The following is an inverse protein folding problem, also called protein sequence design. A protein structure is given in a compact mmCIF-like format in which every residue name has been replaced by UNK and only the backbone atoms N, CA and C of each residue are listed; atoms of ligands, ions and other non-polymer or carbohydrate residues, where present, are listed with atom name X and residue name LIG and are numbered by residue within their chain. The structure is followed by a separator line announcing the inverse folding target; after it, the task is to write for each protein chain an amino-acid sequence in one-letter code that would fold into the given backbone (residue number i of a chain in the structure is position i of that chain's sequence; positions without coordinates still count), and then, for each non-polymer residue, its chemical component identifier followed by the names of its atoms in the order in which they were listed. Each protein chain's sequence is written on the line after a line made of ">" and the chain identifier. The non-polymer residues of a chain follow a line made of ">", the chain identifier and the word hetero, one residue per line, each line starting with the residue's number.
data_IF_167398866377
#
_entry.id   IF_167398866377
#
_cell.length_a   1.000
_cell.length_b   1.000
_cell.length_c   1.000
_cell.angle_alpha   90.00
_cell.angle_beta   90.00
_cell.angle_gamma   90.00
#
_symmetry.space_group_name_H-M   'P 1'
#
loop_
_entity.id
_entity.type
_entity.pdbx_description
1 polymer ?
#
# COMPACT_ATOMS: atom_id res chain seq x y z
N UNK A 1 0.46 -10.44 -7.36
CA UNK A 1 1.64 -9.52 -7.02
C UNK A 1 0.68 -7.78 -7.37
N UNK A 2 1.13 -7.01 -5.89
CA UNK A 2 0.86 -5.79 -5.67
C UNK A 2 1.96 -5.29 -6.70
N UNK A 3 1.46 -3.85 -7.36
CA UNK A 3 2.73 -2.80 -7.92
C UNK A 3 3.00 -1.46 -7.00
N UNK A 4 3.66 -1.41 -6.54
CA UNK A 4 4.29 -0.03 -6.15
C UNK A 4 4.98 0.89 -6.47
N UNK A 5 4.47 2.17 -6.64
CA UNK A 5 5.29 3.13 -7.53
C UNK A 5 5.75 4.07 -6.30
N UNK A 6 7.36 4.32 -6.72
CA UNK A 6 7.87 5.19 -5.97
C UNK A 6 8.33 6.48 -6.66
N UNK A 7 8.19 7.74 -5.62
CA UNK A 7 8.04 9.19 -6.13
C UNK A 7 9.42 9.54 -5.95
N UNK A 8 10.49 9.77 -6.93
CA UNK A 8 11.75 10.65 -7.14
C UNK A 8 12.16 11.63 -7.58
N UNK A 9 12.97 12.07 -7.14
CA UNK A 9 13.98 13.12 -7.95
C UNK A 9 14.53 12.08 -8.77
N UNK A 10 15.71 13.01 -10.07
CA UNK A 10 16.78 12.78 -10.31
C UNK A 10 17.80 12.01 -9.35
N UNK A 11 18.22 12.62 -8.64
CA UNK A 11 19.49 12.31 -7.32
C UNK A 11 18.88 11.43 -7.24
N UNK A 12 18.56 11.32 -6.15
CA UNK A 12 17.52 9.92 -5.35
C UNK A 12 17.30 9.10 -6.00
N UNK A 13 16.81 8.75 -7.77
CA UNK A 13 16.29 8.14 -8.87
C UNK A 13 17.86 7.11 -8.69
N UNK A 14 19.05 7.92 -9.20
CA UNK A 14 20.88 7.66 -8.96
C UNK A 14 20.71 6.63 -8.33
N UNK A 15 20.59 7.17 -7.03
CA UNK A 15 21.05 6.21 -6.29
C UNK A 15 20.43 4.96 -5.73
N UNK A 16 18.86 5.29 -5.67
CA UNK A 16 18.13 3.50 -5.94
C UNK A 16 18.23 2.91 -6.85
N UNK A 17 18.80 3.18 -7.80
CA UNK A 17 18.93 2.23 -9.19
C UNK A 17 20.61 1.81 -8.87
N UNK A 18 20.97 2.72 -8.38
CA UNK A 18 22.86 2.51 -8.02
C UNK A 18 23.24 1.37 -7.01
N UNK A 19 22.18 1.51 -5.80
CA UNK A 19 22.14 0.80 -4.73
C UNK A 19 21.12 -0.59 -4.27
N UNK A 20 20.36 -0.34 -5.01
CA UNK A 20 19.26 -1.10 -5.58
C UNK A 20 18.15 -1.39 -4.36
N UNK A 21 17.78 -0.70 -4.06
CA UNK A 21 16.86 -0.29 -2.82
C UNK A 21 15.80 0.75 -3.24
N UNK A 22 14.81 0.88 -3.08
CA UNK A 22 13.71 1.95 -3.12
C UNK A 22 13.26 2.86 -1.96
N UNK A 23 12.93 3.51 -1.53
CA UNK A 23 12.78 4.34 -0.20
C UNK A 23 11.82 5.72 -0.28
N UNK A 24 11.66 5.90 0.71
CA UNK A 24 10.66 6.97 1.16
C UNK A 24 11.17 7.78 2.59
N UNK A 25 11.27 9.13 2.34
CA UNK A 25 11.67 9.97 4.12
C UNK A 25 10.11 10.33 4.84
N UNK A 26 10.66 9.83 6.17
CA UNK A 26 10.06 10.44 6.95
C UNK A 26 10.36 11.94 7.66
N UNK A 27 10.56 12.77 6.63
CA UNK A 27 11.60 14.08 6.78
C UNK A 27 12.65 13.77 7.87
N UNK A 28 13.12 15.02 8.97
CA UNK A 28 14.31 14.59 9.36
C UNK A 28 13.93 14.16 10.87
N UNK A 29 12.97 13.25 11.08
CA UNK A 29 12.45 12.70 12.18
C UNK A 29 12.94 11.47 12.37
N UNK A 30 13.26 11.02 13.59
CA UNK A 30 13.56 9.86 14.27
C UNK A 30 12.44 9.04 14.95
N UNK A 31 11.88 7.99 14.25
CA UNK A 31 11.51 7.42 14.79
C UNK A 31 11.44 6.04 15.48
N UNK A 32 10.25 6.76 16.39
CA UNK A 32 10.62 5.36 17.88
C UNK A 32 9.32 4.97 18.09
N UNK A 33 8.87 3.16 18.01
CA UNK A 33 7.52 2.84 18.04
C UNK A 33 7.36 2.59 19.32
N UNK A 34 8.65 2.18 20.25
CA UNK A 34 8.53 2.32 21.59
C UNK A 34 7.87 3.80 22.58
N UNK A 35 7.92 4.20 21.93
CA UNK A 35 7.69 5.69 22.51
C UNK A 35 6.11 5.39 22.86
N UNK A 36 6.15 5.86 24.29
CA UNK A 36 4.76 6.04 25.14
C UNK A 36 4.18 6.99 25.11
N UNK A 37 5.00 8.07 24.88
CA UNK A 37 4.71 9.36 25.27
C UNK A 37 4.63 10.28 23.77
N UNK A 38 3.99 11.02 23.49
CA UNK A 38 2.89 11.88 22.26
C UNK A 38 4.60 13.03 22.05
N UNK A 39 5.69 12.74 22.50
CA UNK A 39 6.75 13.78 22.17
C UNK A 39 7.89 13.21 21.48
N UNK A 40 8.08 11.87 21.04
CA UNK A 40 8.50 10.96 19.97
C UNK A 40 8.38 10.70 18.74
N UNK A 41 7.07 10.72 18.52
CA UNK A 41 6.29 10.97 17.77
C UNK A 41 5.07 12.06 17.37
N UNK A 42 5.76 13.36 16.88
CA UNK A 42 5.13 14.57 16.53
C UNK A 42 3.45 14.63 16.56
N UNK A 43 2.77 14.68 17.21
CA UNK A 43 1.39 14.49 17.04
C UNK A 43 0.58 15.04 16.00
N UNK A 44 0.78 16.26 15.49
CA UNK A 44 0.61 16.75 14.08
C UNK A 44 0.84 15.41 12.95
N UNK A 45 1.93 15.08 13.11
CA UNK A 45 2.44 14.17 11.78
C UNK A 45 2.73 12.73 11.90
N UNK A 46 1.97 12.19 13.19
CA UNK A 46 1.80 10.91 13.83
C UNK A 46 1.12 9.80 12.15
N UNK A 47 0.17 10.74 12.58
CA UNK A 47 -0.76 9.63 11.47
C UNK A 47 -0.03 9.68 9.89
N UNK A 48 0.57 10.48 9.41
CA UNK A 48 1.22 10.31 8.46
C UNK A 48 2.46 9.51 8.11
N UNK A 49 3.21 9.29 9.22
CA UNK A 49 4.66 8.68 9.35
C UNK A 49 4.00 7.17 9.61
N UNK A 50 3.04 6.99 10.61
CA UNK A 50 2.34 5.77 10.80
C UNK A 50 1.79 5.31 9.51
N UNK A 51 1.39 5.94 8.32
CA UNK A 51 0.38 5.67 6.87
C UNK A 51 1.88 5.47 6.46
N UNK A 52 2.93 5.69 6.33
CA UNK A 52 4.36 5.50 5.54
C UNK A 52 4.73 4.42 6.24
N UNK A 53 4.56 3.96 7.32
CA UNK A 53 4.90 2.46 7.96
C UNK A 53 3.96 1.79 7.14
N UNK A 54 2.49 1.70 7.38
CA UNK A 54 1.53 1.27 6.92
C UNK A 54 2.13 1.17 4.83
N UNK A 55 2.16 1.81 3.96
CA UNK A 55 2.86 2.01 2.58
C UNK A 55 3.96 1.07 2.48
N UNK A 56 4.95 1.26 3.36
CA UNK A 56 6.30 0.28 3.41
C UNK A 56 5.78 -1.21 3.88
N UNK A 57 4.97 -1.19 5.02
CA UNK A 57 5.07 -2.70 5.60
C UNK A 57 4.08 -3.93 4.40
N UNK A 58 3.39 -2.97 3.69
CA UNK A 58 2.39 -3.48 2.59
C UNK A 58 3.45 -4.20 1.34
N UNK A 59 4.64 -3.65 1.03
CA UNK A 59 5.68 -4.59 -0.06
C UNK A 59 5.98 -5.85 0.64
N UNK A 60 5.41 -6.98 -0.19
CA UNK A 60 6.17 -8.25 -0.07
C UNK A 60 6.93 -9.00 -0.95
N UNK A 61 7.89 -10.09 -0.31
CA UNK A 61 8.81 -10.47 -1.62
C UNK A 61 8.02 -10.66 -2.89
N UNK A 62 8.85 -10.30 -4.25
CA UNK A 62 8.26 -10.22 -5.85
C UNK A 62 7.11 -9.33 -6.29
N UNK A 63 6.62 -8.34 -5.26
CA UNK A 63 6.02 -6.91 -5.83
C UNK A 63 6.86 -6.46 -6.76
N UNK A 64 6.21 -6.17 -7.43
CA UNK A 64 6.58 -4.65 -8.90
C UNK A 64 7.04 -3.66 -8.22
N UNK A 65 7.89 -2.94 -8.26
CA UNK A 65 8.49 -2.02 -8.01
C UNK A 65 8.67 -0.65 -9.32
N UNK A 66 8.27 -0.02 -9.16
CA UNK A 66 8.18 1.31 -10.59
C UNK A 66 8.60 2.42 -9.81
N UNK A 67 9.48 3.09 -10.30
CA UNK A 67 9.98 4.86 -10.23
C UNK A 67 8.79 5.76 -11.15
N UNK A 68 8.48 6.84 -10.24
CA UNK A 68 8.00 7.78 -10.94
C UNK A 68 8.94 8.85 -10.61
N UNK A 69 9.66 9.36 -11.89
CA UNK A 69 10.84 10.28 -12.02
C UNK A 69 9.35 11.94 -12.00
N UNK A 70 9.30 12.61 -10.91
CA UNK A 70 9.05 13.91 -11.00
C UNK A 70 9.37 15.27 -11.46
N UNK A 71 8.56 15.55 -12.04
CA UNK A 71 8.86 16.95 -13.15
C UNK A 71 9.80 17.97 -11.90
N UNK A 72 10.49 18.37 -12.60
CA UNK A 72 11.47 18.99 -11.77
C UNK A 72 12.23 20.39 -13.12
N UNK A 73 11.67 21.29 -13.06
CA UNK A 73 12.10 22.42 -14.44
C UNK A 73 13.65 22.99 -14.27
N UNK A 74 13.90 22.75 -13.00
CA UNK A 74 15.36 23.23 -12.56
C UNK A 74 16.14 22.27 -13.94
N UNK A 75 15.96 20.92 -13.24
CA UNK A 75 16.87 19.65 -13.81
C UNK A 75 16.46 19.74 -15.33
N UNK A 76 15.71 20.67 -16.13
CA UNK A 76 15.11 20.56 -17.38
C UNK A 76 14.30 19.11 -17.08
N UNK A 77 13.48 18.64 -16.58
CA UNK A 77 12.61 17.49 -16.58
C UNK A 77 11.10 18.35 -16.69
N UNK A 78 10.79 18.33 -18.12
CA UNK A 78 9.41 18.80 -18.34
C UNK A 78 8.32 18.33 -17.55
N UNK A 79 8.48 16.49 -18.01
CA UNK A 79 7.26 15.75 -17.61
C UNK A 79 7.74 14.71 -16.49
N UNK A 80 6.68 14.31 -15.82
CA UNK A 80 6.73 13.19 -15.24
C UNK A 80 6.89 11.50 -15.73
N UNK A 81 8.00 11.18 -15.66
CA UNK A 81 8.14 9.64 -15.87
C UNK A 81 7.96 8.37 -15.35
N UNK A 82 7.49 7.69 -15.61
CA UNK A 82 7.73 5.86 -15.06
C UNK A 82 8.29 5.04 -15.05
N UNK A 83 9.45 4.54 -14.80
CA UNK A 83 10.20 3.62 -15.21
C UNK A 83 10.40 2.32 -14.08
N UNK A 84 10.55 1.18 -15.05
CA UNK A 84 10.31 -0.07 -13.92
C UNK A 84 11.32 -1.04 -15.25
N UNK A 85 10.90 -2.53 -14.91
CA UNK A 85 9.79 -2.87 -13.45
C UNK A 85 11.20 -3.80 -12.49
N UNK A 86 11.03 -3.31 -12.02
CA UNK A 86 11.53 -4.58 -10.84
C UNK A 86 11.14 -5.26 -9.55
N UNK A 87 11.72 -5.67 -8.91
CA UNK A 87 10.75 -6.61 -8.33
C UNK A 87 11.59 -6.27 -6.49
N UNK A 88 10.48 -6.40 -5.79
CA UNK A 88 11.00 -6.30 -4.40
C UNK A 88 11.50 -7.67 -4.11
N UNK A 89 12.71 -7.13 -3.44
CA UNK A 89 13.55 -9.15 -2.96
C UNK A 89 13.49 -9.42 -2.20
N UNK A 90 12.98 -8.80 -0.50
CA UNK A 90 12.83 -9.66 0.14
C UNK A 90 11.29 -9.30 0.80
N UNK A 91 10.76 -9.89 1.68
CA UNK A 91 9.10 -10.21 1.98
C UNK A 91 8.77 -9.33 3.18
N UNK A 92 9.86 -7.86 3.55
CA UNK A 92 9.83 -7.28 4.45
C UNK A 92 10.39 -5.60 4.21
N UNK A 93 9.73 -4.62 4.02
CA UNK A 93 11.07 -3.30 4.75
C UNK A 93 10.94 -3.15 6.02
N UNK A 94 11.96 -2.23 5.83
CA UNK A 94 13.00 -1.57 7.13
C UNK A 94 12.83 -0.26 6.69
N UNK A 95 13.30 -0.17 8.65
CA UNK A 95 13.91 1.29 8.65
C UNK A 95 15.37 1.26 8.24
N UNK A 96 15.79 2.42 8.06
CA UNK A 96 17.35 3.30 8.39
C UNK A 96 17.03 4.37 8.72
N UNK A 97 16.94 4.43 9.85
CA UNK A 97 16.26 5.53 11.00
C UNK A 97 17.34 6.76 10.83
N UNK A 98 16.25 8.06 10.52
CA UNK A 98 16.86 9.26 10.69
C UNK A 98 17.83 9.46 11.83
N UNK A 99 18.80 9.36 11.73
CA UNK A 99 19.86 9.87 12.98
C UNK A 99 21.30 10.19 11.88
N UNK A 100 22.16 10.38 12.84
CA UNK A 100 23.71 10.67 12.03
C UNK A 100 24.05 9.81 10.92
N UNK A 101 23.77 8.58 11.27
CA UNK A 101 24.33 7.08 10.98
C UNK A 101 23.20 6.54 9.60
N UNK A 102 22.41 7.37 9.10
CA UNK A 102 21.62 6.80 7.97
C UNK A 102 22.55 6.61 6.85
N UNK A 103 22.33 5.74 6.32
CA UNK A 103 22.72 5.10 5.03
C UNK A 103 22.73 6.27 3.80
N UNK A 104 23.82 6.69 2.81
CA UNK A 104 23.37 7.47 1.84
C UNK A 104 23.00 8.86 2.22
N UNK A 105 22.80 9.38 3.19
CA UNK A 105 22.32 10.78 3.82
C UNK A 105 22.54 11.70 3.05
N UNK A 106 23.90 12.20 2.74
CA UNK A 106 24.84 12.79 2.08
C UNK A 106 24.43 12.95 1.34
N UNK A 107 24.88 11.61 0.09
CA UNK A 107 24.40 11.28 -1.44
C UNK A 107 23.35 11.80 -1.48
N UNK A 108 22.13 11.26 -1.28
CA UNK A 108 20.72 11.24 -1.01
C UNK A 108 20.34 13.07 -0.94
N UNK A 109 21.30 13.77 -0.27
CA UNK A 109 20.61 14.83 0.38
C UNK A 109 19.70 15.34 0.96
N UNK A 110 18.81 14.25 1.31
CA UNK A 110 17.45 14.30 2.48
C UNK A 110 17.14 12.83 3.03
N UNK A 111 16.65 12.49 4.13
CA UNK A 111 16.56 10.83 4.90
C UNK A 111 15.57 10.56 4.15
N UNK A 112 15.80 9.30 3.80
CA UNK A 112 14.94 8.34 3.31
C UNK A 112 14.85 6.91 4.38
N UNK A 113 13.87 7.18 5.26
CA UNK A 113 13.80 6.26 6.34
C UNK A 113 13.05 4.95 5.97
N UNK A 114 12.18 5.01 5.73
CA UNK A 114 11.44 3.76 5.04
C UNK A 114 12.31 3.12 3.86
N UNK A 115 12.95 1.61 3.62
CA UNK A 115 13.57 1.67 2.44
C UNK A 115 13.11 0.12 2.28
N UNK A 116 13.06 -0.74 1.63
CA UNK A 116 12.88 -2.08 0.49
C UNK A 116 13.97 -2.57 -0.29
N UNK A 117 14.90 -3.72 -0.37
CA UNK A 117 15.59 -4.20 -1.28
C UNK A 117 15.02 -4.37 -2.80
N UNK A 118 15.65 -3.66 -3.90
CA UNK A 118 15.31 -4.31 -4.78
C UNK A 118 15.60 -5.10 -5.89
N UNK A 119 15.34 -6.07 -7.00
CA UNK A 119 16.16 -6.51 -7.89
C UNK A 119 15.56 -6.19 -9.04
N UNK A 120 16.64 -6.12 -9.91
CA UNK A 120 16.46 -5.82 -11.80
C UNK A 120 16.28 -7.15 -12.36
N UNK A 121 14.18 -7.03 -12.45
CA UNK A 121 14.35 -8.33 -13.25
C UNK A 121 13.87 -8.07 -14.60
N UNK A 122 12.98 -6.91 -14.95
CA UNK A 122 12.51 -6.38 -16.22
C UNK A 122 12.70 -4.85 -16.43
N UNK A 123 13.79 -4.29 -16.75
CA UNK A 123 14.57 -3.07 -16.31
C UNK A 123 14.85 -2.69 -18.03
N UNK A 124 13.94 -1.63 -18.38
CA UNK A 124 13.75 -1.23 -19.34
C UNK A 124 14.53 0.36 -19.70
N UNK A 125 15.19 0.96 -20.65
CA UNK A 125 16.12 1.76 -20.51
C UNK A 125 15.25 3.14 -20.65
N UNK A 126 14.06 3.33 -21.25
CA UNK A 126 12.98 4.73 -21.68
C UNK A 126 11.81 4.85 -20.65
N UNK A 127 11.76 5.75 -20.15
CA UNK A 127 10.52 5.77 -19.03
C UNK A 127 9.31 6.10 -19.75
N UNK A 128 7.83 5.73 -19.27
CA UNK A 128 6.83 5.97 -20.15
C UNK A 128 6.35 7.56 -19.25
N UNK A 129 5.89 8.57 -20.21
CA UNK A 129 5.94 9.54 -19.77
C UNK A 129 4.76 9.69 -18.92
N UNK A 130 3.97 10.38 -18.30
CA UNK A 130 2.85 10.84 -17.63
C UNK A 130 1.29 11.10 -18.95
N UNK A 131 1.60 11.80 -19.71
CA UNK A 131 1.23 12.35 -20.99
C UNK A 131 0.52 10.93 -21.77
N UNK A 132 1.89 10.42 -21.93
CA UNK A 132 1.64 8.95 -22.66
C UNK A 132 0.56 7.85 -21.88
N UNK A 133 0.41 7.92 -20.80
CA UNK A 133 -0.14 7.11 -20.07
C UNK A 133 -1.54 7.77 -19.93
N UNK A 134 -1.52 9.44 -20.09
CA UNK A 134 -3.18 9.46 -19.71
C UNK A 134 -3.58 9.70 -20.99
N UNK A 135 -3.17 9.67 -22.48
CA UNK A 135 -3.45 9.46 -23.72
C UNK A 135 -4.05 8.39 -23.92
N UNK A 136 -3.73 7.42 -23.46
CA UNK A 136 -4.03 6.00 -23.51
C UNK A 136 -5.56 5.38 -23.01
N UNK A 137 -6.20 6.68 -22.51
CA UNK A 137 -7.36 6.87 -21.80
C UNK A 137 -8.39 6.72 -23.21
N UNK A 138 -8.63 6.84 -24.33
CA UNK A 138 -9.14 6.97 -25.44
C UNK A 138 -9.09 5.34 -25.88
N UNK A 139 -8.07 4.64 -25.69
CA UNK A 139 -7.66 3.13 -26.25
C UNK A 139 -8.83 1.82 -24.75
N UNK A 140 -8.80 2.80 -23.83
CA UNK A 140 -9.52 2.24 -22.72
C UNK A 140 -11.27 1.77 -23.03
N UNK A 141 -11.20 0.66 -22.86
CA UNK A 141 -12.01 -0.01 -22.90
C UNK A 141 -13.43 -0.55 -21.73
N UNK A 142 -13.14 -0.32 -20.18
CA UNK A 142 -13.62 -0.74 -19.19
C UNK A 142 -12.62 0.28 -18.15
N UNK A 143 -13.54 0.58 -17.42
CA UNK A 143 -13.33 2.20 -16.33
C UNK A 143 -11.79 1.48 -15.19
N UNK A 144 -12.19 0.24 -15.45
CA UNK A 144 -10.89 -0.09 -14.25
C UNK A 144 -9.27 -0.27 -14.73
N UNK A 145 -9.16 0.13 -16.33
CA UNK A 145 -8.30 0.46 -16.88
C UNK A 145 -7.67 2.00 -16.47
N UNK A 146 -8.25 3.13 -15.90
CA UNK A 146 -7.96 3.82 -15.75
C UNK A 146 -6.80 4.35 -14.45
N UNK A 147 -6.24 4.93 -14.71
CA UNK A 147 -4.62 5.19 -13.46
C UNK A 147 -5.26 6.23 -12.05
N UNK A 148 -6.70 5.52 -11.60
CA UNK A 148 -7.42 6.41 -10.73
C UNK A 148 -5.84 6.42 -9.80
N UNK A 149 -5.49 5.30 -9.15
CA UNK A 149 -4.85 5.13 -7.67
C UNK A 149 -3.51 6.42 -8.05
N UNK A 150 -3.04 6.43 -8.94
CA UNK A 150 -1.93 7.07 -9.35
C UNK A 150 -2.03 8.60 -9.62
N UNK A 151 -3.55 8.90 -10.47
CA UNK A 151 -3.74 10.51 -10.45
C UNK A 151 -3.89 10.92 -8.76
N UNK A 152 -4.63 10.04 -8.17
CA UNK A 152 -5.74 10.48 -6.18
C UNK A 152 -4.10 10.68 -5.85
N UNK A 153 -3.33 9.72 -5.63
CA UNK A 153 -2.28 9.30 -4.40
C UNK A 153 -1.11 10.15 -4.84
N UNK A 154 -0.69 10.92 -6.29
CA UNK A 154 0.45 11.04 -6.81
C UNK A 154 0.26 13.03 -6.58
N UNK A 155 -1.24 13.09 -6.57
CA UNK A 155 -1.18 14.55 -6.48
C UNK A 155 -1.12 15.11 -4.69
N UNK A 156 -0.68 13.84 -4.06
CA UNK A 156 -1.01 13.91 -2.18
C UNK A 156 0.14 13.42 -1.93
N UNK A 157 1.13 13.67 -2.89
CA UNK A 157 2.81 12.74 -2.80
C UNK A 157 3.50 12.96 -1.24
N UNK A 158 2.98 13.31 -0.57
CA UNK A 158 3.43 13.36 0.76
C UNK A 158 4.09 12.16 1.56
N UNK A 159 3.60 10.92 1.19
CA UNK A 159 4.14 10.09 1.35
C UNK A 159 5.34 8.70 0.76
N UNK A 160 5.52 9.49 -0.61
CA UNK A 160 6.36 9.09 -1.99
C UNK A 160 6.29 7.30 -2.08
N UNK A 161 5.75 6.79 -1.73
CA UNK A 161 5.31 5.38 -2.14
C UNK A 161 4.15 5.47 -2.31
N UNK A 162 3.44 4.86 -3.21
CA UNK A 162 2.12 4.70 -3.38
C UNK A 162 1.31 3.51 -4.19
N UNK A 163 0.70 2.13 -4.19
CA UNK A 163 0.03 1.35 -4.78
C UNK A 163 -0.94 1.54 -6.04
N UNK A 164 -0.90 0.72 -6.64
CA UNK A 164 -1.74 0.80 -7.91
C UNK A 164 -2.63 -0.55 -7.88
N UNK A 165 -3.92 -0.72 -8.66
CA UNK A 165 -4.54 -1.99 -8.97
C UNK A 165 -4.17 -2.40 -9.53
N UNK A 166 -4.11 -3.95 -9.73
CA UNK A 166 -4.21 -5.07 -10.54
C UNK A 166 -4.17 -4.30 -12.45
N UNK A 167 -5.20 -4.02 -12.27
CA UNK A 167 -5.38 -3.40 -14.06
C UNK A 167 -4.61 -2.41 -14.22
N UNK A 168 -4.55 -1.35 -13.35
CA UNK A 168 -3.79 -0.12 -13.54
C UNK A 168 -2.16 -0.93 -13.82
N UNK A 169 -1.78 -1.55 -13.21
CA UNK A 169 -0.26 -2.49 -13.06
C UNK A 169 0.11 -2.83 -14.65
N UNK A 170 -1.15 -3.88 -14.40
CA UNK A 170 -0.92 -4.92 -16.36
C UNK A 170 -0.78 -3.75 -17.12
N UNK A 171 -1.72 -2.56 -17.22
CA UNK A 171 -1.59 -1.47 -17.89
C UNK A 171 -0.34 -0.60 -18.37
N UNK A 172 0.05 -0.40 -17.15
CA UNK A 172 1.70 0.82 -17.04
C UNK A 172 2.57 -0.39 -17.28
N UNK A 173 2.85 -1.27 -16.93
CA UNK A 173 3.92 -2.29 -17.27
C UNK A 173 3.81 -2.59 -18.18
N UNK A 174 2.86 -2.67 -19.51
CA UNK A 174 2.63 -2.57 -21.06
C UNK A 174 3.31 -1.87 -21.67
N UNK A 175 2.98 -0.32 -21.15
CA UNK A 175 3.31 0.55 -22.02
C UNK A 175 4.51 0.54 -21.63
N UNK A 176 5.21 0.27 -20.56
CA UNK A 176 6.69 0.08 -20.54
C UNK A 176 7.15 -0.76 -21.05
N UNK A 177 6.54 -1.65 -21.65
CA UNK A 177 7.54 -2.66 -22.31
C UNK A 177 7.46 -2.52 -24.01
N UNK A 178 6.12 -1.77 -23.95
CA UNK A 178 5.65 -1.33 -25.43
C UNK A 178 6.63 -0.18 -25.91
N UNK A 179 6.31 0.78 -25.05
CA UNK A 179 7.52 1.89 -25.85
C UNK A 179 9.07 2.05 -25.64
N UNK A 180 9.55 0.44 -25.27
CA UNK A 180 10.73 -0.08 -25.58
C UNK A 180 11.03 -1.01 -26.32
N UNK A 181 10.05 -1.38 -27.17
CA UNK A 181 9.96 -2.14 -28.32
C UNK A 181 10.23 -3.65 -27.90
N UNK A 182 10.09 -3.79 -26.23
CA UNK A 182 10.39 -4.63 -25.68
C UNK A 182 11.60 -5.63 -25.19
N UNK A 183 12.30 -4.36 -25.56
CA UNK A 183 13.65 -4.50 -25.22
C UNK A 183 14.35 -4.72 -24.01
N UNK A 184 14.78 -5.56 -22.57
CA UNK A 184 14.98 -5.30 -21.71
C UNK A 184 16.49 -5.46 -21.75
N UNK A 185 16.70 -4.63 -20.79
CA UNK A 185 18.06 -4.06 -20.73
C UNK A 185 19.47 -5.67 -20.09
N UNK A 186 19.78 -5.43 -20.80
CA UNK A 186 20.65 -7.00 -20.21
C UNK A 186 21.74 -6.42 -19.38
N UNK A 187 21.45 -6.47 -18.17
CA UNK A 187 21.82 -6.37 -16.85
C UNK A 187 23.33 -7.08 -16.68
N UNK A 188 23.47 -8.45 -16.88
CA UNK A 188 24.87 -9.55 -16.28
C UNK A 188 25.99 -8.38 -16.04
N UNK A 189 25.92 -8.24 -14.30
CA UNK A 189 26.92 -7.75 -13.65
C UNK A 189 27.09 -6.43 -14.13
N UNK A 190 26.62 -5.87 -14.74
CA UNK A 190 26.34 -4.44 -14.68
C UNK A 190 25.92 -3.45 -13.82
N UNK A 191 26.83 -2.18 -13.73
CA UNK A 191 25.71 -1.28 -12.69
C UNK A 191 24.78 -0.33 -13.56
N UNK A 192 23.49 -0.64 -12.70
CA UNK A 192 22.59 0.00 -13.12
C UNK A 192 22.45 1.88 -12.62
N UNK A 193 22.85 2.38 -13.52
CA UNK A 193 22.39 4.16 -12.88
C UNK A 193 21.61 4.87 -14.09
N UNK A 194 20.91 6.52 -13.25
CA UNK A 194 20.11 7.20 -13.98
C UNK A 194 21.11 8.35 -15.30
N UNK A 195 21.18 7.87 -16.36
CA UNK A 195 21.08 9.12 -17.18
C UNK A 195 20.26 10.28 -17.44
N UNK A 196 21.07 11.67 -16.23
CA UNK A 196 19.99 12.53 -15.97
C UNK A 196 19.58 13.47 -17.31
N UNK A 197 20.45 13.78 -18.57
CA UNK A 197 20.65 14.68 -19.35
C UNK A 197 19.73 13.77 -20.63
N UNK A 198 20.35 12.53 -20.85
CA UNK A 198 18.93 11.29 -21.67
C UNK A 198 17.91 11.03 -21.03
N UNK A 199 17.82 11.18 -19.75
CA UNK A 199 16.15 10.73 -18.83
C UNK A 199 16.08 9.50 -19.43
N UNK A 200 17.33 8.46 -19.29
CA UNK A 200 17.28 6.98 -19.64
C UNK A 200 17.79 6.26 -17.97
N UNK A 201 17.37 5.10 -17.99
CA UNK A 201 17.91 4.29 -17.21
C UNK A 201 19.17 3.66 -17.95
N UNK A 202 20.67 3.74 -17.82
CA UNK A 202 21.81 3.07 -17.97
C UNK A 202 22.22 1.80 -17.75
N UNK A 203 23.27 1.73 -18.00
CA UNK A 203 24.21 0.15 -17.59
C UNK A 203 25.84 1.13 -18.15
N UNK A 204 26.43 0.77 -17.06
CA UNK A 204 27.70 1.39 -16.37
C UNK A 204 28.96 0.01 -16.25
N UNK A 205 30.21 0.05 -16.62
CA UNK A 205 31.15 -1.16 -16.29
C UNK A 205 31.37 -1.03 -15.09
N UNK A 206 30.91 0.19 -13.87
CA UNK A 206 31.54 0.61 -12.46
C UNK A 206 31.09 -1.03 -11.85
N UNK A 207 32.09 -1.10 -10.49
CA UNK A 207 31.79 -2.21 -9.54
C UNK A 207 29.90 -1.82 -9.29
N UNK A 208 29.32 -2.87 -9.04
CA UNK A 208 27.75 -3.03 -8.53
C UNK A 208 28.05 -2.71 -7.47
N UNK A 209 27.10 -1.87 -6.33
CA UNK A 209 26.82 -1.53 -5.54
C UNK A 209 26.16 -2.45 -4.34
N UNK A 210 26.40 -2.59 -3.32
CA UNK A 210 25.42 -3.35 -2.71
C UNK A 210 24.92 -2.44 -1.34
N UNK A 211 23.77 -2.57 -0.72
CA UNK A 211 23.21 -2.32 0.22
C UNK A 211 24.01 -2.37 1.41
N UNK A 212 24.40 -1.70 2.55
CA UNK A 212 24.94 -2.04 3.22
C UNK A 212 24.49 -1.01 4.97
N UNK A 213 23.84 -0.69 4.15
CA UNK A 213 22.84 0.16 5.56
C UNK A 213 21.75 -0.45 6.11
N UNK A 214 21.58 0.24 7.42
CA UNK A 214 20.90 -0.60 8.73
C UNK A 214 19.61 -1.03 8.11
N UNK A 215 18.99 -2.24 8.64
CA UNK A 215 17.64 -2.62 8.27
C UNK A 215 16.92 -2.95 9.89
N UNK A 216 16.65 -1.85 10.56
CA UNK A 216 15.76 -2.15 11.10
C UNK A 216 14.56 -2.44 11.50
N UNK A 217 13.59 -3.41 11.73
CA UNK A 217 12.61 -3.77 11.69
C UNK A 217 11.38 -2.60 12.08
N UNK A 218 10.07 -3.14 11.41
CA UNK A 218 9.25 -1.82 11.66
C UNK A 218 8.29 -2.70 12.16
N UNK A 219 7.93 -1.83 13.33
CA UNK A 219 7.02 -2.63 14.47
C UNK A 219 6.21 -1.43 15.49
N UNK A 220 4.87 -1.53 15.02
CA UNK A 220 3.65 -0.52 15.45
C UNK A 220 3.60 -0.71 16.48
N UNK A 221 3.02 -2.42 16.78
CA UNK A 221 2.25 -2.88 17.47
C UNK A 221 2.90 -1.93 19.47
N UNK A 222 3.91 -2.03 19.83
CA UNK A 222 3.94 -1.10 21.32
C UNK A 222 3.29 0.30 21.15
N UNK A 223 3.41 1.39 20.16
CA UNK A 223 2.65 2.37 20.34
C UNK A 223 1.34 2.03 20.06
N UNK A 224 0.85 1.06 18.90
CA UNK A 224 -0.55 0.90 18.95
C UNK A 224 -1.22 0.43 20.69
N UNK A 225 -0.51 -0.18 21.46
CA UNK A 225 -1.05 -0.72 22.50
C UNK A 225 -0.91 0.51 23.75
N UNK A 226 -0.18 1.38 23.39
CA UNK A 226 0.09 2.69 24.26
C UNK A 226 -1.44 3.64 24.00
N UNK A 227 -2.03 3.32 22.27
CA UNK A 227 -3.18 4.17 21.95
C UNK A 227 -4.11 3.55 22.23
N UNK A 228 -4.34 2.26 22.64
CA UNK A 228 -5.67 1.56 22.66
C UNK A 228 -5.87 1.38 24.35
N UNK A 229 -4.60 1.42 25.14
CA UNK A 229 -5.01 1.78 26.50
C UNK A 229 -5.32 3.21 27.18
N UNK A 230 -5.14 4.37 25.97
CA UNK A 230 -5.15 5.26 26.55
C UNK A 230 -6.66 5.88 25.58
N UNK A 231 -7.45 4.90 25.21
CA UNK A 231 -8.64 5.38 24.18
C UNK A 231 -8.00 6.66 23.00
N UNK A 232 -7.34 6.55 22.61
CA UNK A 232 -7.13 8.08 21.20
C UNK A 232 -7.17 7.18 20.35
N UNK A 233 -7.72 7.85 18.93
CA UNK A 233 -8.03 7.81 17.93
C UNK A 233 -6.53 6.70 17.21
N UNK A 234 -6.83 5.81 16.80
CA UNK A 234 -5.50 4.83 16.59
C UNK A 234 -5.87 4.01 15.43
N UNK A 235 -6.71 4.39 14.37
CA UNK A 235 -7.20 3.72 12.92
C UNK A 235 -6.13 3.50 11.92
N UNK A 236 -5.35 4.77 11.34
CA UNK A 236 -4.10 4.44 11.31
C UNK A 236 -3.25 3.42 11.65
N UNK A 237 -2.93 3.39 13.00
CA UNK A 237 -1.98 2.24 13.76
C UNK A 237 -2.62 0.67 13.53
N UNK A 238 -4.10 0.85 13.66
CA UNK A 238 -4.42 -0.47 13.67
C UNK A 238 -4.50 -0.53 12.12
N UNK A 239 -4.52 -0.37 11.03
CA UNK A 239 -4.44 -0.62 9.65
C UNK A 239 -2.71 -0.66 9.35
N UNK A 240 -1.87 0.18 9.65
CA UNK A 240 -0.61 -0.18 9.56
C UNK A 240 -0.06 -2.17 10.40
N UNK A 241 -0.84 -1.90 11.36
CA UNK A 241 -0.60 -3.56 11.91
C UNK A 241 -1.17 -4.64 11.09
N UNK A 242 -2.63 -4.34 10.52
CA UNK A 242 -2.81 -5.35 9.71
C UNK A 242 -2.20 -5.50 8.56
N UNK A 243 -2.07 -4.22 7.83
CA UNK A 243 -0.94 -4.75 6.78
C UNK A 243 0.07 -5.42 6.79
N UNK A 244 0.85 -5.25 7.79
CA UNK A 244 2.01 -5.96 8.43
C UNK A 244 2.11 -7.49 8.47
N UNK A 245 0.78 -7.58 9.59
CA UNK A 245 0.69 -9.40 9.57
C UNK A 245 -0.16 -10.33 8.83
N UNK A 246 -1.02 -9.74 8.35
CA UNK A 246 -2.14 -10.30 6.82
C UNK A 246 -1.51 -11.03 6.20
N UNK A 247 -1.73 -12.21 6.13
CA UNK A 247 -1.32 -12.84 4.99
C UNK A 247 0.41 -13.61 5.44
N UNK A 248 1.31 -13.11 6.85
CA UNK A 248 2.21 -13.87 7.09
C UNK A 248 2.61 -14.77 8.09
N UNK A 249 0.81 -15.48 8.81
CA UNK A 249 0.79 -16.01 9.82
C UNK A 249 1.78 -15.92 10.98
N UNK A 250 1.76 -14.05 11.15
CA UNK A 250 2.16 -13.84 12.44
C UNK A 250 0.83 -13.24 13.09
N UNK A 251 0.14 -13.28 13.24
CA UNK A 251 -1.14 -13.01 13.43
C UNK A 251 -2.02 -14.11 13.16
N UNK A 252 -2.44 -15.38 13.79
CA UNK A 252 -3.34 -16.30 13.04
C UNK A 252 -4.68 -15.93 13.55
N UNK A 253 -5.12 -15.38 14.48
CA UNK A 253 -6.57 -15.22 14.49
C UNK A 253 -6.87 -13.96 13.15
N UNK A 254 -6.10 -12.84 13.30
CA UNK A 254 -6.24 -11.83 11.75
C UNK A 254 -6.78 -12.45 10.47
N UNK A 255 -5.68 -13.53 10.22
CA UNK A 255 -5.62 -14.24 9.33
C UNK A 255 -7.06 -15.32 8.64
N UNK A 256 -6.72 -15.92 10.08
CA UNK A 256 -8.59 -16.75 10.51
C UNK A 256 -9.88 -16.22 10.06
N UNK A 257 -10.04 -14.76 10.84
CA UNK A 257 -10.83 -13.74 10.43
C UNK A 257 -11.25 -13.52 8.69
N UNK A 258 -10.03 -12.79 7.89
CA UNK A 258 -10.18 -12.59 7.10
C UNK A 258 -9.85 -13.11 5.83
N UNK A 259 -8.91 -14.33 5.88
CA UNK A 259 -8.28 -14.88 4.69
C UNK A 259 -9.05 -16.57 4.58
N UNK A 260 -9.18 -16.74 6.18
CA UNK A 260 -9.98 -18.25 6.23
C UNK A 260 -8.85 -19.24 6.07
N UNK A 261 -9.08 -19.99 5.18
CA UNK A 261 -7.69 -21.31 5.29
C UNK A 261 -7.06 -20.70 4.03
N UNK A 262 -7.59 -19.77 2.92
CA UNK A 262 -6.76 -19.60 1.70
C UNK A 262 -6.03 -18.20 1.95
N UNK A 263 -4.74 -18.38 2.81
CA UNK A 263 -4.15 -16.97 3.01
C UNK A 263 -3.23 -16.56 2.00
N UNK A 264 -3.46 -16.70 0.55
CA UNK A 264 -2.74 -16.36 -0.47
C UNK A 264 -3.44 -15.10 -1.20
N UNK A 265 -3.46 -14.56 -1.08
CA UNK A 265 -3.93 -12.91 -2.27
C UNK A 265 -2.53 -12.63 -3.40
N UNK A 266 -2.87 -12.44 -4.18
CA UNK A 266 -2.31 -11.82 -5.13
C UNK A 266 -2.21 -10.13 -5.21
N UNK A 267 -3.10 -9.86 -4.74
CA UNK A 267 -3.01 -8.00 -4.16
C UNK A 267 -3.66 -7.90 -2.91
N UNK A 268 -2.78 -6.69 -2.21
CA UNK A 268 -2.93 -5.81 -1.37
C UNK A 268 -3.26 -4.36 -1.21
N UNK A 269 -3.78 -3.63 -1.06
CA UNK A 269 -3.70 -2.53 -0.78
C UNK A 269 -4.24 -1.69 0.33
N UNK A 270 -3.89 -0.52 0.48
CA UNK A 270 -4.13 0.73 1.62
C UNK A 270 -4.88 1.63 1.24
N UNK A 271 -5.56 2.47 2.05
CA UNK A 271 -6.40 3.58 1.56
C UNK A 271 -6.68 3.90 0.15
N UNK A 272 -7.44 2.50 -0.54
CA UNK A 272 -7.45 2.29 -2.48
C UNK A 272 -8.72 2.81 -2.22
N UNK A 273 -8.10 4.42 -3.18
CA UNK A 273 -9.54 5.39 -3.56
C UNK A 273 -10.94 4.76 -4.65
N UNK A 274 -12.12 5.06 -3.81
CA UNK A 274 -12.78 4.75 -4.12
C UNK A 274 -14.00 6.02 -4.66
N UNK A 275 -14.26 6.51 -5.56
CA UNK A 275 -15.02 6.75 -6.27
C UNK A 275 -14.25 8.43 -5.73
N UNK A 276 -15.34 10.13 -6.07
CA UNK A 276 -15.46 10.67 -6.08
C UNK A 276 -15.27 11.78 -4.40
N UNK A 277 -14.53 12.57 -4.07
CA UNK A 277 -14.88 13.09 -2.70
C UNK A 277 -13.50 12.72 -1.68
N UNK A 278 -12.73 11.58 -2.75
CA UNK A 278 -11.53 11.50 -1.78
C UNK A 278 -11.65 10.14 -0.59
N UNK A 279 -12.60 9.62 -1.28
CA UNK A 279 -13.12 8.24 -0.37
C UNK A 279 -11.96 7.16 -0.31
N UNK A 280 -12.00 6.60 0.64
CA UNK A 280 -10.77 5.33 0.48
C UNK A 280 -11.29 4.19 1.36
N UNK A 281 -10.94 2.78 0.47
CA UNK A 281 -11.23 1.79 1.50
C UNK A 281 -10.21 1.44 2.40
N UNK A 282 -10.07 1.41 3.73
CA UNK A 282 -8.84 1.26 4.81
C UNK A 282 -7.66 -0.14 4.11
N UNK A 283 -8.62 -1.02 4.36
CA UNK A 283 -8.22 -1.89 3.11
C UNK A 283 -8.09 -3.05 2.27
N UNK A 284 -7.77 -3.58 1.40
CA UNK A 284 -8.11 -4.03 -0.03
C UNK A 284 -7.31 -5.15 -0.22
N UNK A 285 -8.05 -6.95 -0.28
CA UNK A 285 -7.50 -7.71 -0.61
C UNK A 285 -7.80 -8.04 -1.99
N UNK A 286 -6.91 -8.92 -3.03
CA UNK A 286 -7.26 -9.95 -3.76
C UNK A 286 -6.67 -11.08 -3.97
N UNK A 287 -7.39 -11.79 -3.83
CA UNK A 287 -6.73 -13.61 -4.05
C UNK A 287 -8.08 -14.78 -4.65
N UNK A 288 -7.55 -15.09 -5.74
CA UNK A 288 -7.86 -16.16 -5.95
C UNK A 288 -8.14 -17.57 -5.86
N UNK A 289 -9.43 -17.59 -5.53
CA UNK A 289 -9.74 -19.36 -5.28
C UNK A 289 -10.79 -20.29 -5.92
N UNK A 290 -10.48 -21.00 -6.54
CA UNK A 290 -10.64 -21.82 -7.55
C UNK A 290 -11.43 -20.87 -8.99
N UNK A 291 -10.11 -20.37 -9.65
CA UNK A 291 -9.76 -19.66 -10.85
C UNK A 291 -10.59 -18.62 -10.59
N UNK A 292 -11.55 -18.26 -9.47
CA UNK A 292 -12.30 -16.85 -9.38
C UNK A 292 -11.46 -15.92 -8.27
N UNK A 293 -11.72 -14.54 -9.07
CA UNK A 293 -11.07 -13.53 -8.12
C UNK A 293 -12.22 -12.99 -7.20
N UNK A 294 -11.63 -12.87 -5.85
CA UNK A 294 -12.94 -12.60 -4.56
C UNK A 294 -11.70 -11.27 -4.27
N UNK A 295 -12.70 -10.53 -4.17
CA UNK A 295 -11.83 -8.86 -3.79
C UNK A 295 -12.89 -8.71 -1.98
N UNK A 296 -11.58 -8.75 -1.32
CA UNK A 296 -12.14 -8.35 0.04
C UNK A 296 -11.75 -6.68 0.85
N UNK A 297 -12.99 -5.95 0.72
CA UNK A 297 -12.69 -4.65 0.55
C UNK A 297 -12.98 -4.85 2.77
N UNK A 298 -11.73 -4.18 3.17
CA UNK A 298 -12.47 -4.07 4.60
C UNK A 298 -12.33 -2.48 5.28
N UNK A 299 -13.39 -1.78 5.97
CA UNK A 299 -13.40 -1.07 6.84
C UNK A 299 -13.08 -1.52 8.52
N UNK A 300 -12.38 -0.41 8.93
CA UNK A 300 -11.38 -0.39 10.06
C UNK A 300 -12.00 0.96 10.97
N UNK A 301 -12.64 0.08 12.22
CA UNK A 301 -12.90 0.96 13.38
C UNK A 301 -11.72 1.02 14.42
N UNK A 302 -10.66 2.20 15.16
CA UNK A 302 -10.24 2.39 16.28
C UNK A 302 -11.43 2.39 17.49
N UNK A 303 -12.80 2.24 16.87
CA UNK A 303 -13.64 1.99 18.27
C UNK A 303 -14.35 1.38 17.91
N UNK A 304 -15.60 0.93 18.50
CA UNK A 304 -16.71 -0.18 18.55
C UNK A 304 -17.53 0.58 17.09
N UNK A 305 -18.02 -0.41 16.74
CA UNK A 305 -19.20 -0.52 15.29
C UNK A 305 -20.10 0.65 15.49
N UNK A 306 -20.67 0.98 14.59
CA UNK A 306 -21.93 1.96 14.24
C UNK A 306 -22.55 1.66 13.09
N UNK A 307 -23.89 2.19 13.42
CA UNK A 307 -24.70 1.54 12.44
C UNK A 307 -23.94 2.51 11.04
N UNK A 308 -23.50 3.58 10.82
CA UNK A 308 -22.93 4.37 9.67
C UNK A 308 -21.79 3.46 9.11
N UNK A 309 -21.32 2.58 9.67
CA UNK A 309 -20.39 1.33 9.10
C UNK A 309 -20.63 0.77 7.48
N UNK A 310 -22.25 0.30 7.81
CA UNK A 310 -23.06 -0.32 6.84
C UNK A 310 -22.79 0.48 5.60
N UNK A 311 -23.48 1.81 5.75
CA UNK A 311 -23.52 2.58 4.67
C UNK A 311 -22.31 3.19 3.83
N UNK A 312 -20.86 3.25 4.62
CA UNK A 312 -19.42 3.40 4.26
C UNK A 312 -19.25 2.06 3.34
N UNK A 313 -19.29 0.86 3.81
CA UNK A 313 -19.09 -0.51 2.91
C UNK A 313 -20.29 -0.80 1.66
N UNK A 314 -21.65 -0.13 1.90
CA UNK A 314 -21.82 0.03 0.78
C UNK A 314 -21.57 0.79 -0.21
N UNK A 315 -20.72 1.89 -0.06
CA UNK A 315 -20.14 2.96 -1.39
C UNK A 315 -18.91 2.16 -1.47
N UNK A 316 -18.55 1.11 -0.87
CA UNK A 316 -17.50 0.17 -1.40
C UNK A 316 -18.05 -0.55 -2.41
N UNK A 317 -18.70 -1.46 -2.12
CA UNK A 317 -19.37 -2.49 -3.07
C UNK A 317 -20.10 -1.59 -3.79
N UNK A 318 -20.80 -0.21 -4.11
CA UNK A 318 -20.91 0.43 -5.31
C UNK A 318 -19.90 1.02 -6.48
N UNK A 319 -18.56 1.15 -6.19
CA UNK A 319 -17.72 1.39 -6.37
C UNK A 319 -16.88 0.30 -7.10
N UNK A 320 -16.73 -1.09 -6.54
CA UNK A 320 -16.09 -2.28 -6.97
C UNK A 320 -16.70 -2.48 -8.29
N UNK A 321 -18.07 -2.79 -8.13
CA UNK A 321 -19.42 -2.92 -8.97
C UNK A 321 -18.57 -1.97 -10.29
N UNK A 322 -18.73 -1.24 -10.08
CA UNK A 322 -19.09 -0.18 -11.30
C UNK A 322 -17.83 0.07 -11.53
N UNK A 323 -16.45 0.13 -11.33
CA UNK A 323 -15.29 0.46 -11.90
C UNK A 323 -14.13 -0.19 -11.32
N UNK A 324 -14.34 -1.40 -10.63
CA UNK A 324 -13.41 -1.67 -10.68
C UNK A 324 -13.36 -3.19 -11.17
N UNK A 325 -14.61 -3.63 -10.64
CA UNK A 325 -15.28 -5.33 -11.52
C UNK A 325 -16.21 -5.20 -12.43
N UNK A 326 -16.65 -4.02 -13.01
CA UNK A 326 -17.44 -3.62 -13.87
C UNK A 326 -18.28 -4.99 -14.63
N UNK A 327 -17.67 -5.62 -14.91
CA UNK A 327 -18.54 -6.61 -15.48
C UNK A 327 -18.64 -8.24 -14.69
N UNK A 328 -18.46 -8.19 -13.40
CA UNK A 328 -19.36 -9.27 -12.33
C UNK A 328 -17.95 -10.06 -12.27
N UNK A 329 -16.88 -9.88 -12.56
CA UNK A 329 -15.89 -11.21 -12.69
C UNK A 329 -15.51 -11.82 -11.05
N UNK A 330 -16.21 -11.13 -10.24
CA UNK A 330 -15.32 -11.62 -9.08
C UNK A 330 -16.64 -11.54 -7.57
N UNK A 331 -15.95 -11.83 -7.14
CA UNK A 331 -17.06 -12.38 -5.90
C UNK A 331 -16.61 -11.05 -5.05
N UNK A 332 -17.57 -10.27 -3.84
CA UNK A 332 -16.81 -9.87 -3.08
C UNK A 332 -17.48 -9.80 -1.55
N UNK A 333 -16.78 -10.00 -0.68
CA UNK A 333 -16.87 -10.75 0.71
C UNK A 333 -16.28 -9.23 1.22
N UNK A 334 -17.54 -8.12 2.19
CA UNK A 334 -16.90 -7.38 2.87
C UNK A 334 -16.64 -7.82 4.13
N UNK A 335 -15.40 -6.91 5.03
CA UNK A 335 -15.11 -7.23 6.20
C UNK A 335 -15.46 -5.37 6.95
N UNK A 336 -15.80 -5.55 8.20
CA UNK A 336 -15.92 -4.69 9.12
C UNK A 336 -14.77 -5.19 9.82
N UNK A 337 -14.22 -4.26 10.74
CA UNK A 337 -13.19 -4.70 11.50
C UNK A 337 -13.32 -3.59 12.71
N UNK A 338 -13.70 -3.82 13.77
CA UNK A 338 -13.92 -3.25 15.15
C UNK A 338 -13.45 -3.33 16.46
N UNK A 339 -13.64 -2.15 17.17
CA UNK A 339 -12.67 -2.83 18.28
C UNK A 339 -14.35 -3.42 19.09
N UNK A 340 -13.32 -4.61 20.06
CA UNK A 340 -14.77 -5.36 21.17
C UNK A 340 -15.81 -4.76 21.59
N UNK A 341 -17.51 -4.77 21.28
CA UNK A 341 -18.18 -4.43 22.27
C UNK A 341 -18.51 -5.11 23.29
N UNK A 342 -18.33 -4.90 24.78
CA UNK A 342 -18.55 -5.59 25.67
C UNK A 342 -20.07 -6.01 25.84
N UNK A 343 -20.91 -4.59 25.81
CA UNK A 343 -22.32 -5.13 26.65
C UNK A 343 -23.17 -5.62 25.12
N UNK A 344 -23.08 -6.58 24.64
CA UNK A 344 -23.82 -7.15 23.71
C UNK A 344 -25.59 -7.04 23.22
N UNK A 345 -25.67 -7.05 25.03
CA UNK A 345 -27.50 -6.64 25.35
C UNK A 345 -28.35 -5.05 25.22
N UNK A 346 -27.32 -4.06 25.04
CA UNK A 346 -28.05 -2.75 24.34
C UNK A 346 -28.61 -2.73 23.35
N UNK A 347 -29.58 -1.90 22.88
CA UNK A 347 -30.09 -1.74 22.12
C UNK A 347 -29.12 -0.88 20.50
N UNK A 348 -28.11 -0.39 21.42
CA UNK A 348 -27.18 0.43 20.34
C UNK A 348 -26.84 -0.81 19.72
N UNK A 349 -26.33 -2.15 20.18
CA UNK A 349 -26.12 -3.51 19.62
C UNK A 349 -27.09 -4.01 18.95
N UNK A 350 -27.64 -4.09 19.48
CA UNK A 350 -29.09 -4.23 18.47
C UNK A 350 -29.48 -3.82 17.13
N UNK A 351 -29.75 -3.02 17.17
CA UNK A 351 -29.70 -1.35 16.29
C UNK A 351 -28.01 -2.00 15.05
N UNK A 352 -27.50 -1.84 15.46
CA UNK A 352 -25.98 -2.02 14.64
C UNK A 352 -26.40 -3.42 13.66
N UNK A 353 -26.91 -4.77 14.64
CA UNK A 353 -27.07 -6.03 14.62
C UNK A 353 -27.85 -5.80 13.45
N UNK A 354 -28.98 -5.59 13.41
CA UNK A 354 -30.34 -4.99 12.61
C UNK A 354 -29.70 -4.28 11.32
N UNK A 355 -29.13 -3.39 11.19
CA UNK A 355 -28.76 -2.57 10.31
C UNK A 355 -27.31 -3.47 9.11
N UNK A 356 -27.05 -4.58 10.36
CA UNK A 356 -26.11 -5.11 9.09
C UNK A 356 -26.91 -6.65 8.78
N UNK A 357 -27.87 -7.04 9.12
CA UNK A 357 -29.03 -7.98 8.62
C UNK A 357 -29.64 -7.33 7.42
N UNK A 358 -29.69 -5.70 7.11
CA UNK A 358 -30.48 -4.78 5.99
C UNK A 358 -29.72 -4.73 5.11
N UNK A 359 -28.39 -4.57 5.20
CA UNK A 359 -27.26 -4.64 4.57
C UNK A 359 -27.21 -6.13 3.81
N UNK A 360 -27.33 -6.85 4.33
CA UNK A 360 -26.75 -8.51 3.92
C UNK A 360 -27.82 -8.69 3.06
N UNK A 361 -29.41 -8.45 3.20
CA UNK A 361 -30.54 -8.39 2.73
C UNK A 361 -30.56 -7.93 1.38
N UNK A 362 -30.67 -6.52 1.32
CA UNK A 362 -30.28 -5.56 0.10
C UNK A 362 -29.01 -6.14 -0.74
N UNK A 363 -27.99 -6.64 -0.34
CA UNK A 363 -26.86 -7.03 -1.26
C UNK A 363 -26.67 -8.24 -1.68
N UNK A 364 -27.62 -9.28 -0.93
CA UNK A 364 -27.72 -10.57 -1.91
C UNK A 364 -27.36 -11.10 -2.96
N UNK A 365 -27.45 -10.48 -3.91
CA UNK A 365 -27.03 -10.95 -5.39
C UNK A 365 -25.95 -9.99 -5.67
N UNK A 366 -25.04 -9.49 -4.61
CA UNK A 366 -24.13 -8.29 -5.26
C UNK A 366 -22.92 -8.72 -4.30
N UNK A 367 -22.67 -8.81 -2.89
CA UNK A 367 -21.42 -9.43 -2.53
C UNK A 367 -21.83 -10.70 -1.31
N UNK A 368 -21.03 -11.22 -0.75
CA UNK A 368 -21.56 -12.18 0.36
C UNK A 368 -21.67 -11.68 1.34
N UNK A 369 -22.45 -11.95 2.72
CA UNK A 369 -22.81 -10.84 3.86
C UNK A 369 -21.38 -10.90 4.32
N UNK A 370 -21.98 -9.65 4.93
CA UNK A 370 -20.81 -8.50 5.65
C UNK A 370 -20.24 -9.45 6.83
N UNK A 371 -19.22 -9.78 7.17
CA UNK A 371 -18.48 -10.51 7.60
C UNK A 371 -17.95 -9.31 8.88
N UNK A 372 -18.70 -9.47 10.17
CA UNK A 372 -18.25 -8.79 11.20
C UNK A 372 -17.20 -9.26 12.02
N UNK A 373 -16.20 -8.50 12.29
CA UNK A 373 -14.69 -9.12 13.32
C UNK A 373 -14.99 -7.79 14.56
N UNK A 374 -14.73 -8.16 15.70
CA UNK A 374 -14.17 -7.54 16.91
C UNK A 374 -12.63 -7.69 16.99
N UNK A 375 -11.80 -7.01 17.05
CA UNK A 375 -10.79 -6.82 18.03
C UNK A 375 -10.57 -6.37 19.25
N UNK A 376 -9.96 -7.23 20.46
CA UNK A 376 -8.86 -6.82 21.76
C UNK A 376 -8.08 -7.07 21.97
N UNK A 377 -7.48 -6.48 22.62
CA UNK A 377 -5.81 -6.39 23.93
C UNK A 377 -5.59 -7.70 24.46
N UNK A 378 -5.22 -8.74 24.53
CA UNK A 378 -4.65 -9.88 25.39
C UNK A 378 -3.33 -9.76 25.03
N UNK A 379 -2.87 -10.42 26.08
CA UNK A 379 -1.45 -10.89 25.94
C UNK A 379 -0.32 -9.88 25.17
N UNK A 380 -0.47 -8.09 25.25
CA UNK A 380 -0.26 -7.72 23.99
C UNK A 380 0.51 -7.91 22.94
N UNK A 381 -1.25 -8.56 22.66
CA UNK A 381 -1.22 -8.47 21.10
C UNK A 381 -2.69 -8.66 20.80
N UNK A 382 -2.65 -7.84 19.32
CA UNK A 382 -4.32 -8.21 18.81
C UNK A 382 -4.77 -9.48 18.62
N UNK A 383 -6.39 -9.75 19.63
CA UNK A 383 -7.49 -10.90 18.96
C UNK A 383 -8.21 -10.30 18.07
N UNK A 384 -8.36 -11.32 17.14
CA UNK A 384 -9.49 -11.08 16.28
C UNK A 384 -10.69 -11.85 16.24
N UNK A 385 -12.33 -11.93 16.70
CA UNK A 385 -12.86 -12.90 16.39
C UNK A 385 -14.45 -12.58 15.13
N UNK A 386 -14.79 -13.73 14.81
CA UNK A 386 -16.01 -13.63 13.82
C UNK A 386 -16.83 -13.45 14.75
N UNK A 387 -17.51 -12.42 14.64
CA UNK A 387 -19.36 -12.36 15.24
C UNK A 387 -20.20 -13.01 14.43
N UNK A 388 -21.08 -13.92 14.78
CA UNK A 388 -21.76 -14.43 14.08
C UNK A 388 -23.19 -13.60 14.82
N UNK A 389 -24.62 -13.26 13.94
CA UNK A 389 -25.45 -12.24 14.27
C UNK A 389 -26.73 -12.58 13.16
#
# INVERSE_FOLDING_TARGET
>A
MTTHVFIVDSKTFKMHLEYLFAGTGAQDIKIDFNATSNTALHYAIENMLVGMTADASRIRQGDNIIFYLQMKSAEKIFEGKFFGIFKAKEDWSFLDNNDGNQYLKNELGKSLTFRTLIEPVKVYAEGVTEWEALDEIKNMTSPNQMLWSLIYRKLKGNRGNTMITIYESERLCQLIRDKNGRQELNIDNKKISFDKDEQKIILTNDLVNTYTGRMEVIDILPRLIAKYNTNKAFETHLQSYIIKNIGKATNESLDECVLGQNLNFEWLGNEVSCGVGMQRIDVMLSSVVNDQRVLIPIELKAVEADVINAKQIQRYIDWIEQYYTPNRQSDIKPVLISKKIENKRTEKYQRIITTFNDFNTRNSRRCENLKYVEYHLENNDLIFEVIEY
#
